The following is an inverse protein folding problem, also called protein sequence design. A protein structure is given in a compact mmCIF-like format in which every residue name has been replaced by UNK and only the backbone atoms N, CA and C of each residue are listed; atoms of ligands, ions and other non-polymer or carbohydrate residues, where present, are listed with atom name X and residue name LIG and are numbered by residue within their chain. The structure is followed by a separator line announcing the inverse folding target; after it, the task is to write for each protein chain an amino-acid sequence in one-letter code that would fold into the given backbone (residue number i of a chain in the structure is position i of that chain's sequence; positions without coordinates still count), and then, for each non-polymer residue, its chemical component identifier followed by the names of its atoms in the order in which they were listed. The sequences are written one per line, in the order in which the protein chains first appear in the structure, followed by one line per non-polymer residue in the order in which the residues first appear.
data_IF_476950850742
#
_entry.id   IF_476950850742
#
_cell.length_a   1.000
_cell.length_b   1.000
_cell.length_c   1.000
_cell.angle_alpha   90.00
_cell.angle_beta   90.00
_cell.angle_gamma   90.00
#
_symmetry.space_group_name_H-M   'P 1'
#
loop_
_entity.id
_entity.type
_entity.pdbx_description
1 polymer ?
#
# COMPACT_ATOMS: atom_id res chain seq x y z
N UNK A 1 3.91 -5.63 -13.78
CA UNK A 1 3.60 -4.45 -12.82
C UNK A 1 2.63 -4.48 -12.02
N UNK A 2 1.57 -4.12 -12.50
CA UNK A 2 0.12 -4.33 -11.74
C UNK A 2 0.17 -5.67 -10.89
N UNK A 3 0.48 -6.74 -11.33
CA UNK A 3 0.22 -8.07 -10.84
C UNK A 3 0.88 -8.48 -9.65
N UNK A 4 2.15 -7.60 -9.73
CA UNK A 4 3.12 -8.15 -8.78
C UNK A 4 2.69 -6.84 -7.63
N UNK A 5 2.52 -5.49 -7.95
CA UNK A 5 1.62 -4.79 -6.79
C UNK A 5 0.66 -5.22 -6.09
N UNK A 6 -0.12 -6.07 -6.45
CA UNK A 6 -1.30 -6.69 -5.95
C UNK A 6 -0.54 -7.68 -4.55
N UNK A 7 0.73 -8.21 -4.69
CA UNK A 7 1.00 -9.22 -3.72
C UNK A 7 1.73 -8.37 -2.78
N UNK A 8 1.33 -7.33 -2.62
CA UNK A 8 1.63 -6.13 -1.52
C UNK A 8 0.23 -6.67 -0.60
N UNK A 9 -0.58 -7.37 -0.88
CA UNK A 9 -1.99 -7.31 0.05
C UNK A 9 -1.99 -8.86 0.57
N UNK A 10 -0.99 -9.94 -0.26
CA UNK A 10 -1.18 -11.09 0.42
C UNK A 10 -0.92 -11.34 2.15
N UNK A 11 -1.52 -12.17 2.83
CA UNK A 11 -1.79 -12.49 4.14
C UNK A 11 -0.81 -12.81 5.19
N UNK A 12 0.61 -11.77 4.94
CA UNK A 12 1.39 -12.07 6.28
C UNK A 12 2.56 -10.91 6.10
N UNK A 13 2.41 -10.27 4.96
CA UNK A 13 3.93 -9.32 5.13
C UNK A 13 3.45 -7.71 5.98
N UNK A 14 4.34 -7.40 6.17
CA UNK A 14 4.17 -6.38 7.36
C UNK A 14 4.10 -4.59 6.39
N UNK A 15 2.79 -4.92 5.87
CA UNK A 15 2.48 -3.62 4.84
C UNK A 15 2.19 -2.77 6.13
N UNK A 16 2.54 -1.26 5.77
CA UNK A 16 2.17 -0.68 6.30
C UNK A 16 0.87 0.25 5.33
N UNK A 17 0.10 0.17 5.93
CA UNK A 17 -1.84 0.79 5.16
C UNK A 17 -1.73 2.04 5.91
N UNK A 18 -2.36 3.25 5.22
CA UNK A 18 -2.58 4.54 5.51
C UNK A 18 -3.87 5.17 5.02
N UNK A 19 -4.50 6.06 5.86
CA UNK A 19 -5.61 6.56 5.15
C UNK A 19 -5.34 7.97 4.27
N UNK A 20 -5.73 7.60 3.03
CA UNK A 20 -4.95 9.21 2.45
C UNK A 20 -6.59 10.67 2.32
N UNK A 21 -6.36 11.28 3.32
CA UNK A 21 -7.18 12.24 3.54
C UNK A 21 -7.22 13.57 3.02
N UNK A 22 -6.33 13.65 2.19
CA UNK A 22 -5.70 14.48 0.97
C UNK A 22 -7.26 14.29 -0.06
N UNK A 23 -7.22 12.60 -1.22
CA UNK A 23 -7.92 12.38 -1.38
C UNK A 23 -8.98 11.57 -1.33
N UNK A 24 -9.24 11.07 -0.46
CA UNK A 24 -10.88 10.78 0.25
C UNK A 24 -11.97 11.54 0.30
N UNK A 25 -12.34 12.62 -0.27
CA UNK A 25 -13.69 13.39 -0.20
C UNK A 25 -14.54 13.26 -0.98
N UNK A 26 -14.42 12.14 -1.48
CA UNK A 26 -15.27 11.74 -2.64
C UNK A 26 -15.44 10.18 -2.34
N UNK A 27 -14.38 9.08 -2.54
CA UNK A 27 -14.47 7.73 -2.21
C UNK A 27 -13.25 8.00 -0.96
N UNK A 28 -13.34 6.30 0.27
CA UNK A 28 -12.59 6.57 0.40
C UNK A 28 -11.40 5.81 -0.46
N UNK A 29 -10.05 6.58 -0.05
CA UNK A 29 -8.53 6.28 -0.14
C UNK A 29 -7.33 5.88 0.52
N UNK A 30 -6.66 4.38 0.45
CA UNK A 30 -5.81 3.82 0.93
C UNK A 30 -4.36 4.18 0.33
N UNK A 31 -3.38 4.20 0.77
CA UNK A 31 -2.16 4.26 0.72
C UNK A 31 -1.87 2.95 1.19
N UNK A 32 -1.40 1.60 0.42
CA UNK A 32 -0.46 0.63 0.98
C UNK A 32 0.75 1.00 0.40
N UNK A 33 2.07 0.63 1.74
CA UNK A 33 3.77 0.36 1.07
C UNK A 33 3.70 -1.28 2.20
N UNK A 34 4.61 -1.66 1.08
CA UNK A 34 4.96 -3.24 1.42
C UNK A 34 6.06 -3.62 0.32
N UNK A 35 6.52 -4.98 0.55
CA UNK A 35 7.46 -5.55 -0.18
C UNK A 35 6.57 -6.52 -1.03
N UNK A 36 7.09 -6.15 -2.51
CA UNK A 36 6.44 -7.61 -2.92
C UNK A 36 8.03 -8.41 -4.09
N UNK A 37 8.41 -8.84 -4.86
CA UNK A 37 9.46 -9.30 -5.40
C UNK A 37 10.45 -9.02 -5.91
N UNK A 38 10.27 -7.68 -6.46
CA UNK A 38 11.16 -7.26 -7.33
C UNK A 38 11.48 -5.81 -5.83
N UNK A 39 10.80 -5.51 -4.74
CA UNK A 39 11.37 -4.53 -4.08
C UNK A 39 9.82 -4.04 -3.02
N UNK A 40 10.06 -2.70 -2.70
CA UNK A 40 8.82 -2.06 -2.12
C UNK A 40 8.07 -1.10 -3.20
N UNK A 41 7.28 -1.60 -2.90
CA UNK A 41 5.75 -0.97 -3.79
C UNK A 41 4.74 0.13 -2.75
N UNK A 42 4.22 1.15 -3.84
CA UNK A 42 3.38 1.85 -2.85
C UNK A 42 2.36 1.85 -3.73
N UNK A 43 0.95 1.81 -3.09
CA UNK A 43 -0.29 1.10 -3.99
C UNK A 43 -1.31 1.70 -3.54
N UNK A 44 -2.21 2.94 -4.22
CA UNK A 44 -2.87 3.67 -3.36
C UNK A 44 -4.29 2.72 -4.45
N UNK A 45 -5.30 2.82 -3.42
CA UNK A 45 -6.60 1.84 -3.34
C UNK A 45 -7.68 2.34 -3.18
N UNK A 46 -8.83 1.68 -3.29
CA UNK A 46 -10.46 2.12 -3.14
C UNK A 46 -10.99 0.90 -2.55
N UNK A 47 -11.71 0.85 -1.60
CA UNK A 47 -12.66 -0.72 -1.52
C UNK A 47 -14.20 0.08 -2.04
N UNK A 48 -14.85 -0.69 -2.40
CA UNK A 48 -15.99 -1.07 -3.64
C UNK A 48 -17.51 -1.38 -2.83
N UNK A 49 -17.02 -2.59 -3.20
CA UNK A 49 -18.59 -2.99 -2.31
C UNK A 49 -17.75 -4.88 -1.89
N UNK A 50 -18.21 -5.08 -0.76
CA UNK A 50 -17.64 -6.49 -0.01
C UNK A 50 -15.95 -6.31 -0.14
N UNK A 51 -15.12 -7.30 0.02
CA UNK A 51 -13.74 -7.77 0.06
C UNK A 51 -13.02 -7.12 -1.31
N UNK A 52 -13.87 -6.58 -2.36
CA UNK A 52 -13.02 -6.18 -3.70
C UNK A 52 -13.23 -5.02 -3.71
N UNK A 53 -11.70 -4.71 -3.78
CA UNK A 53 -10.60 -3.47 -3.64
C UNK A 53 -10.30 -2.88 -5.26
N UNK A 54 -10.16 -1.46 -5.75
CA UNK A 54 -9.59 -1.04 -7.10
C UNK A 54 -8.19 -0.68 -7.06
N UNK A 55 -7.33 -0.75 -7.14
CA UNK A 55 -6.34 0.26 -7.69
C UNK A 55 -6.13 1.27 -8.66
N UNK A 56 -6.17 2.50 -7.43
CA UNK A 56 -6.12 3.87 -8.41
C UNK A 56 -4.61 4.34 -8.96
N UNK A 57 -3.55 3.54 -8.14
CA UNK A 57 -2.21 3.63 -8.58
C UNK A 57 -1.29 2.64 -8.25
N UNK A 58 -0.12 2.08 -8.28
CA UNK A 58 0.74 1.33 -8.18
C UNK A 58 2.15 1.76 -8.45
N UNK A 59 3.26 1.74 -8.21
CA UNK A 59 4.80 2.18 -8.27
C UNK A 59 5.58 1.71 -7.47
N UNK A 60 6.92 1.71 -7.39
CA UNK A 60 8.22 1.39 -6.66
C UNK A 60 7.95 2.58 -5.72
N UNK A 61 8.17 2.03 -4.19
CA UNK A 61 8.00 2.71 -3.06
C UNK A 61 9.37 4.04 -3.12
N UNK A 62 9.28 5.32 -3.38
CA UNK A 62 9.94 6.50 -3.13
C UNK A 62 11.02 6.59 -1.95
N UNK A 63 12.01 6.99 -1.73
CA UNK A 63 13.16 6.81 -1.07
C UNK A 63 13.08 7.08 0.42
N UNK A 64 11.72 7.98 0.40
CA UNK A 64 11.04 8.77 1.53
C UNK A 64 10.34 7.30 2.51
N UNK A 65 9.46 6.58 0.94
CA UNK A 65 8.13 5.91 1.84
C UNK A 65 9.14 4.86 2.05
N UNK A 66 9.96 4.33 1.12
CA UNK A 66 10.87 3.43 1.94
C UNK A 66 11.27 3.35 3.71
N UNK A 67 11.72 4.39 4.01
CA UNK A 67 12.17 5.32 5.16
C UNK A 67 11.02 4.87 5.70
N UNK A 68 10.01 5.12 5.73
CA UNK A 68 8.55 5.51 6.28
C UNK A 68 8.19 3.73 6.87
N UNK A 69 8.17 2.48 5.81
CA UNK A 69 7.68 1.53 5.77
C UNK A 69 9.12 0.87 7.04
N UNK A 70 10.47 1.26 6.79
CA UNK A 70 11.09 0.24 7.48
C UNK A 70 11.08 0.86 8.93
N UNK A 71 10.78 2.17 9.21
CA UNK A 71 10.62 3.06 10.56
C UNK A 71 8.99 1.83 11.23
N UNK A 72 7.88 1.74 10.36
CA UNK A 72 6.94 0.87 11.07
C UNK A 72 7.22 -0.31 11.28
N UNK A 73 8.38 -1.01 10.26
CA UNK A 73 8.69 -2.91 10.88
C UNK A 73 9.28 -2.39 11.38
N UNK A 74 10.15 -1.92 11.88
CA UNK A 74 10.94 -1.64 13.29
C UNK A 74 10.27 -1.57 14.72
N UNK A 75 9.06 -0.82 14.57
CA UNK A 75 8.07 -0.97 15.90
C UNK A 75 7.13 -2.14 15.48
N UNK A 76 7.10 -2.96 15.00
CA UNK A 76 6.51 -4.26 14.86
C UNK A 76 7.01 -5.17 15.95
N UNK A 77 6.44 -5.94 17.29
CA UNK A 77 6.39 -6.68 18.24
C UNK A 77 7.35 -8.10 18.07
#
# INVERSE_FOLDING_TARGET
MLEEAVRVFDDGREALELFDEQHSSFEERFITIGPIHSGLVLVVWTERVEDVIRLVSARFASPAEQRLYRRHVEQLP
#
